data_IF_698216224018
#
_entry.id   IF_698216224018
#
_cell.length_a   1.000
_cell.length_b   1.000
_cell.length_c   1.000
_cell.angle_alpha   90.00
_cell.angle_beta   90.00
_cell.angle_gamma   90.00
#
_symmetry.space_group_name_H-M   'P 1'
#
loop_
_entity.id
_entity.type
_entity.pdbx_description
1 polymer ?
#
# COMPACT_ATOMS: atom_id res chain seq x y z
N UNK A 1 -18.69 12.05 -32.92
CA UNK A 1 -18.02 10.96 -32.14
C UNK A 1 -18.83 10.06 -31.38
N UNK A 2 -18.34 8.89 -30.89
CA UNK A 2 -19.07 8.34 -30.13
C UNK A 2 -18.09 7.59 -28.89
N UNK A 3 -18.97 7.91 -27.19
CA UNK A 3 -18.55 7.98 -25.97
C UNK A 3 -19.51 6.73 -25.29
N UNK A 4 -18.57 5.98 -24.38
CA UNK A 4 -20.02 5.04 -23.44
C UNK A 4 -19.91 6.53 -21.86
N UNK A 5 -21.17 6.78 -21.75
CA UNK A 5 -21.53 7.51 -20.50
C UNK A 5 -22.34 6.64 -19.93
N UNK A 6 -21.05 7.09 -18.07
CA UNK A 6 -21.83 6.23 -16.93
C UNK A 6 -22.68 7.53 -16.00
N UNK A 7 -23.66 7.17 -15.99
CA UNK A 7 -23.73 7.69 -14.37
C UNK A 7 -24.09 6.77 -12.98
N UNK A 8 -23.36 7.46 -11.95
CA UNK A 8 -23.55 6.73 -11.08
C UNK A 8 -23.00 7.49 -9.35
N UNK A 9 -23.45 6.69 -8.35
CA UNK A 9 -23.61 6.95 -7.47
C UNK A 9 -22.96 6.12 -5.83
N UNK A 10 -22.60 6.87 -5.05
CA UNK A 10 -21.22 6.29 -3.76
C UNK A 10 -21.80 7.33 -2.92
N UNK A 11 -22.59 5.91 -1.57
CA UNK A 11 -23.10 6.92 -0.36
C UNK A 11 -21.46 7.68 0.42
N UNK A 12 -20.17 6.86 -0.48
CA UNK A 12 -18.96 7.25 0.43
C UNK A 12 -17.89 6.93 -0.71
N UNK A 13 -17.05 7.52 -0.25
CA UNK A 13 -15.92 7.05 -0.85
C UNK A 13 -14.27 7.82 -0.41
N UNK A 14 -13.11 6.86 -0.40
CA UNK A 14 -11.73 7.60 -0.45
C UNK A 14 -11.07 7.46 -1.13
N UNK A 15 -10.81 8.53 -2.62
CA UNK A 15 -10.03 8.24 -3.43
C UNK A 15 -8.60 8.64 -3.02
N UNK A 16 -7.64 7.62 -2.85
CA UNK A 16 -6.79 7.90 -1.97
C UNK A 16 -5.78 8.69 -2.53
N UNK A 17 -5.38 10.04 -1.78
CA UNK A 17 -4.03 10.29 -3.16
C UNK A 17 -2.84 9.54 -2.26
N UNK A 18 -1.78 9.36 -2.92
CA UNK A 18 -0.45 8.34 -3.61
C UNK A 18 0.00 8.80 -2.41
N UNK A 19 0.66 10.17 -2.43
CA UNK A 19 1.26 10.38 -1.81
C UNK A 19 1.40 10.59 0.28
N UNK A 20 -0.32 10.33 0.31
CA UNK A 20 -0.81 10.78 1.73
C UNK A 20 -0.49 9.12 2.48
N UNK A 21 0.83 10.01 3.23
CA UNK A 21 1.12 8.51 4.17
C UNK A 21 0.71 8.37 5.53
N UNK A 22 0.49 8.98 6.17
CA UNK A 22 -0.12 9.27 7.77
C UNK A 22 -1.55 9.67 8.02
N UNK A 23 -1.88 10.53 7.44
CA UNK A 23 -3.27 10.78 6.87
C UNK A 23 -3.66 10.53 6.02
N UNK A 24 -4.84 9.67 5.47
CA UNK A 24 -4.97 9.37 4.07
C UNK A 24 -5.70 10.20 3.57
N UNK A 25 -5.46 10.77 2.74
CA UNK A 25 -6.24 12.09 1.98
C UNK A 25 -6.79 11.69 1.05
N UNK A 26 -7.86 12.32 0.17
CA UNK A 26 -8.70 11.89 -0.69
C UNK A 26 -8.49 12.69 -1.95
N UNK A 27 -8.82 12.61 -2.92
CA UNK A 27 -8.76 13.30 -4.55
C UNK A 27 -10.38 13.66 -4.36
N UNK A 28 -10.89 14.95 -4.90
CA UNK A 28 -11.90 15.32 -5.04
C UNK A 28 -12.85 14.51 -5.65
N UNK A 29 -12.65 13.82 -6.84
CA UNK A 29 -13.27 13.05 -7.63
C UNK A 29 -12.10 11.72 -7.84
N UNK A 30 -12.67 10.90 -8.19
CA UNK A 30 -11.57 9.51 -8.74
C UNK A 30 -10.57 10.23 -9.62
N UNK A 31 -9.25 9.60 -9.88
CA UNK A 31 -8.48 9.76 -10.43
C UNK A 31 -8.44 8.89 -11.14
N UNK A 32 -7.79 9.16 -13.03
CA UNK A 32 -7.70 8.41 -13.81
C UNK A 32 -7.72 6.74 -13.75
N UNK A 33 -6.80 6.91 -13.14
CA UNK A 33 -6.09 5.36 -13.12
C UNK A 33 -7.12 4.64 -12.30
N UNK A 34 -7.89 5.16 -11.57
CA UNK A 34 -8.75 4.33 -10.46
C UNK A 34 -10.00 3.86 -11.66
N UNK A 35 -10.35 4.73 -12.29
CA UNK A 35 -11.61 4.99 -13.20
C UNK A 35 -11.70 3.40 -14.18
N UNK A 36 -10.23 3.93 -14.59
CA UNK A 36 -10.13 2.88 -15.96
C UNK A 36 -9.95 1.57 -14.93
N UNK A 37 -9.23 1.40 -14.42
CA UNK A 37 -8.82 0.15 -13.54
C UNK A 37 -10.04 -0.52 -12.62
N UNK A 38 -11.53 0.36 -12.70
CA UNK A 38 -12.32 -0.31 -11.85
C UNK A 38 -13.56 -0.81 -13.12
N UNK A 39 -13.05 -0.06 -14.23
CA UNK A 39 -13.67 -0.81 -15.28
C UNK A 39 -13.25 -2.12 -15.86
N UNK A 40 -11.86 -2.07 -16.08
CA UNK A 40 -11.41 -3.28 -16.36
C UNK A 40 -11.55 -4.03 -15.57
N UNK A 41 -11.41 -4.15 -14.31
CA UNK A 41 -12.12 -5.08 -13.21
C UNK A 41 -13.42 -5.88 -13.38
N UNK A 42 -14.12 -4.84 -13.98
CA UNK A 42 -15.72 -5.04 -14.13
C UNK A 42 -15.78 -6.14 -15.40
N UNK A 43 -15.22 -5.46 -16.79
CA UNK A 43 -14.86 -6.28 -17.84
C UNK A 43 -13.80 -7.44 -17.96
N UNK A 44 -13.03 -7.52 -16.53
CA UNK A 44 -12.37 -9.08 -16.37
C UNK A 44 -10.93 -8.75 -17.12
N UNK A 45 -10.87 -7.80 -17.56
CA UNK A 45 -9.61 -7.40 -18.11
C UNK A 45 -8.12 -8.08 -17.76
N UNK A 46 -7.39 -8.42 -18.01
CA UNK A 46 -5.87 -8.89 -17.19
C UNK A 46 -4.68 -7.96 -17.67
N UNK A 47 -5.19 -7.25 -18.57
CA UNK A 47 -4.10 -6.53 -19.08
C UNK A 47 -4.26 -4.61 -19.44
N UNK A 48 -3.85 -3.61 -19.36
CA UNK A 48 -4.07 -2.64 -19.27
C UNK A 48 -5.08 -2.36 -20.96
N UNK A 49 -6.27 -2.24 -21.33
CA UNK A 49 -7.04 -1.46 -22.01
C UNK A 49 -7.32 -0.38 -22.82
N UNK A 50 -6.26 0.46 -23.30
CA UNK A 50 -6.55 1.68 -23.63
C UNK A 50 -7.46 2.29 -23.20
N UNK A 51 -8.06 3.32 -23.09
CA UNK A 51 -8.80 4.58 -22.86
C UNK A 51 -8.80 5.71 -22.51
N UNK A 52 -9.59 6.62 -23.03
CA UNK A 52 -9.57 8.06 -22.48
C UNK A 52 -11.12 8.31 -21.72
N UNK A 53 -10.76 8.77 -20.82
CA UNK A 53 -12.06 9.23 -19.55
C UNK A 53 -12.21 10.66 -19.25
N UNK A 54 -13.31 11.18 -19.53
CA UNK A 54 -13.51 12.55 -19.06
C UNK A 54 -14.87 12.04 -17.46
N UNK A 55 -13.82 12.87 -16.07
CA UNK A 55 -14.71 12.81 -15.13
C UNK A 55 -15.12 14.11 -14.81
N UNK A 56 -16.15 13.85 -14.28
CA UNK A 56 -17.06 14.98 -13.37
C UNK A 56 -17.94 14.70 -12.64
N UNK A 57 -18.28 15.19 -11.63
CA UNK A 57 -19.33 14.76 -10.71
C UNK A 57 -19.63 16.18 -9.27
N UNK A 58 -20.04 15.37 -7.96
CA UNK A 58 -19.99 16.53 -7.38
C UNK A 58 -20.42 15.26 -5.66
N UNK A 59 -19.75 15.69 -4.49
CA UNK A 59 -20.03 15.71 -3.51
C UNK A 59 -20.55 16.32 -2.26
N UNK A 60 -21.75 15.98 -2.09
CA UNK A 60 -22.01 16.61 -0.79
C UNK A 60 -21.11 17.15 0.60
N UNK A 61 -20.49 16.41 1.37
CA UNK A 61 -19.46 16.78 2.35
C UNK A 61 -18.15 15.89 2.03
N UNK A 62 -17.27 16.11 2.74
CA UNK A 62 -16.00 15.75 3.25
C UNK A 62 -15.30 15.58 4.85
N UNK A 63 -15.92 14.25 5.12
CA UNK A 63 -15.21 14.13 6.87
C UNK A 63 -14.18 13.81 7.26
N UNK A 64 -13.68 13.64 8.40
CA UNK A 64 -12.42 12.82 8.84
C UNK A 64 -12.63 11.69 9.63
N UNK A 65 -12.62 10.61 9.33
CA UNK A 65 -12.69 8.89 10.15
C UNK A 65 -11.97 9.16 10.86
N UNK A 66 -11.99 9.00 12.07
CA UNK A 66 -10.68 8.43 13.09
C UNK A 66 -10.31 7.01 12.97
N UNK A 67 -9.80 6.43 13.35
CA UNK A 67 -8.68 5.36 13.06
C UNK A 67 -7.57 5.09 13.91
N UNK A 68 -7.35 3.88 14.82
CA UNK A 68 -6.11 4.05 15.51
C UNK A 68 -5.19 3.06 14.62
N UNK A 69 -4.26 3.72 14.15
CA UNK A 69 -3.28 3.20 13.67
C UNK A 69 -2.30 2.18 14.91
N UNK A 70 -1.88 1.37 14.11
CA UNK A 70 -1.12 -0.21 14.86
C UNK A 70 0.42 -0.02 14.53
N UNK A 71 1.32 0.90 15.05
CA UNK A 71 2.85 0.87 15.05
C UNK A 71 3.30 -0.37 15.92
N UNK A 72 3.98 -1.50 15.00
CA UNK A 72 4.62 -2.38 15.81
C UNK A 72 6.33 -1.88 15.74
N UNK A 73 7.08 -2.07 16.49
CA UNK A 73 7.94 -1.79 16.83
C UNK A 73 9.13 -3.00 16.43
N UNK A 74 10.35 -2.58 15.52
CA UNK A 74 11.52 -3.47 14.66
C UNK A 74 12.01 -4.53 16.30
N UNK A 75 12.23 -4.06 16.96
CA UNK A 75 12.30 -4.50 18.46
C UNK A 75 11.23 -4.55 19.57
N UNK A 76 11.79 -5.67 19.99
CA UNK A 76 10.89 -5.40 21.71
C UNK A 76 11.45 -4.70 22.47
N UNK A 77 10.81 -3.87 23.36
CA UNK A 77 11.11 -2.71 24.00
C UNK A 77 10.57 -3.20 25.56
N UNK A 78 11.54 -3.08 26.46
CA UNK A 78 10.98 -3.11 28.13
C UNK A 78 10.08 -1.83 28.18
N UNK A 79 10.64 -0.67 28.12
CA UNK A 79 10.18 0.31 28.90
C UNK A 79 9.16 1.46 28.60
N UNK A 80 8.15 0.74 26.77
CA UNK A 80 7.40 1.89 26.39
C UNK A 80 6.15 1.16 25.67
N UNK A 81 5.27 1.80 25.24
CA UNK A 81 4.14 1.21 24.25
C UNK A 81 3.48 -0.01 25.35
N UNK A 82 3.15 -0.93 24.27
CA UNK A 82 2.55 -2.16 24.94
C UNK A 82 3.18 -3.15 24.63
N UNK A 83 3.44 -4.12 25.21
CA UNK A 83 3.90 -5.52 24.82
C UNK A 83 2.73 -6.66 24.42
N UNK A 84 2.92 -7.19 23.60
CA UNK A 84 1.64 -8.12 22.90
C UNK A 84 2.48 -9.25 22.56
N UNK A 85 1.45 -10.61 22.96
CA UNK A 85 2.10 -11.69 21.81
C UNK A 85 1.31 -11.61 20.49
N UNK A 86 1.96 -12.34 19.43
CA UNK A 86 1.11 -12.46 18.35
C UNK A 86 0.98 -13.60 18.15
N UNK A 87 -0.50 -13.85 17.47
CA UNK A 87 -1.19 -15.23 17.64
C UNK A 87 -0.19 -16.03 16.55
N UNK A 88 0.21 -15.12 15.46
CA UNK A 88 1.15 -15.58 14.65
C UNK A 88 2.30 -14.53 14.17
N UNK A 89 3.79 -15.39 14.41
CA UNK A 89 4.77 -14.35 14.48
C UNK A 89 5.04 -13.49 13.29
N UNK A 90 4.50 -14.47 12.11
CA UNK A 90 5.28 -14.08 10.78
C UNK A 90 4.49 -13.17 10.17
N UNK A 91 3.06 -13.06 10.16
CA UNK A 91 2.07 -11.74 10.40
C UNK A 91 1.61 -10.30 10.91
N UNK A 92 1.99 -8.91 10.71
CA UNK A 92 1.57 -7.68 11.51
C UNK A 92 0.46 -7.68 11.47
N UNK A 93 -0.77 -7.91 12.34
CA UNK A 93 -1.71 -7.97 12.40
C UNK A 93 -2.14 -7.62 13.67
N UNK A 94 -4.06 -7.12 13.79
CA UNK A 94 -4.28 -7.24 14.80
C UNK A 94 -4.95 -8.39 16.28
N UNK A 95 -4.18 -9.24 15.35
CA UNK A 95 -4.73 -10.56 15.93
C UNK A 95 -3.48 -10.90 17.09
N UNK A 96 -3.45 -9.96 18.16
CA UNK A 96 -2.55 -10.42 18.93
C UNK A 96 -2.70 -10.35 20.31
N UNK A 97 -2.64 -10.96 21.03
CA UNK A 97 -3.45 -10.69 23.24
C UNK A 97 -2.41 -9.55 23.78
N UNK A 98 -2.52 -8.87 24.61
CA UNK A 98 -2.10 -7.47 25.40
C UNK A 98 -1.47 -8.21 26.39
N UNK A 99 -0.38 -8.20 26.97
CA UNK A 99 0.90 -9.00 27.75
C UNK A 99 0.52 -7.15 28.78
N UNK A 100 1.00 -6.47 28.53
CA UNK A 100 1.56 -5.24 29.18
C UNK A 100 1.52 -4.04 28.70
N UNK A 101 1.22 -2.75 29.52
CA UNK A 101 1.33 -1.50 28.88
C UNK A 101 2.15 -0.52 29.94
N UNK A 102 2.87 0.36 29.04
CA UNK A 102 3.94 1.04 30.41
C UNK A 102 3.01 2.34 30.65
N UNK A 103 2.82 2.63 32.07
CA UNK A 103 2.00 3.70 32.61
C UNK A 103 2.51 4.80 32.27
N UNK A 104 3.99 5.46 32.43
CA UNK A 104 4.69 6.69 32.21
C UNK A 104 4.95 6.56 30.73
N UNK A 105 5.87 7.83 30.43
CA UNK A 105 6.72 7.94 28.97
C UNK A 105 8.04 7.68 29.19
N UNK A 106 8.31 7.25 30.47
CA UNK A 106 9.78 7.29 30.92
C UNK A 106 9.95 6.49 32.15
N UNK A 107 10.68 5.23 32.89
CA UNK A 107 10.98 4.67 33.89
C UNK A 107 10.03 3.73 34.14
N UNK A 108 9.55 2.79 33.11
CA UNK A 108 8.66 1.90 33.25
C UNK A 108 9.63 0.39 32.86
N UNK A 109 9.45 -0.70 33.24
CA UNK A 109 10.56 -2.27 33.10
C UNK A 109 9.11 -3.34 32.97
N UNK A 110 8.72 -3.61 31.49
CA UNK A 110 7.89 -4.93 31.85
C UNK A 110 8.69 -5.82 32.63
N UNK A 111 10.32 -6.33 32.74
CA UNK A 111 10.82 -6.97 33.22
C UNK A 111 10.84 -7.18 34.88
N UNK A 112 11.00 -5.77 35.21
CA UNK A 112 10.96 -5.65 36.45
C UNK A 112 9.50 -5.34 37.45
N UNK A 113 8.76 -5.15 36.39
CA UNK A 113 7.05 -4.92 36.86
C UNK A 113 7.30 -3.48 36.94
N UNK A 114 8.31 -2.52 37.10
CA UNK A 114 7.70 -1.08 37.14
C UNK A 114 7.19 -0.29 36.45
N UNK A 115 5.69 0.29 37.10
CA UNK A 115 4.99 1.39 36.77
C UNK A 115 4.47 0.90 35.14
N UNK A 116 3.97 -0.47 35.59
CA UNK A 116 3.44 -1.23 34.13
C UNK A 116 1.51 -1.88 34.59
N UNK A 117 0.85 -1.65 33.62
CA UNK A 117 -0.37 -1.88 33.80
C UNK A 117 -0.17 -3.88 33.10
N UNK A 118 -0.34 -4.34 33.54
CA UNK A 118 -0.60 -6.02 33.44
C UNK A 118 -1.73 -6.42 33.01
N UNK A 119 -1.78 -7.37 31.81
CA UNK A 119 -3.29 -7.33 31.03
C UNK A 119 -3.28 -9.21 31.36
N UNK A 120 -2.16 -9.54 30.84
CA UNK A 120 -2.32 -11.16 31.30
C UNK A 120 -0.99 -11.67 31.75
N UNK A 121 -1.15 -11.61 33.58
CA UNK A 121 0.21 -12.16 33.70
C UNK A 121 0.71 -13.52 33.69
N UNK A 122 0.17 -14.39 33.09
CA UNK A 122 0.89 -15.88 32.27
C UNK A 122 1.70 -15.10 31.46
N UNK A 123 1.44 -14.36 30.51
CA UNK A 123 2.09 -14.03 28.84
C UNK A 123 3.32 -13.02 29.86
N UNK A 124 3.15 -12.49 30.81
CA UNK A 124 4.44 -11.39 31.01
C UNK A 124 5.28 -12.18 31.71
N UNK A 125 4.81 -13.43 32.20
CA UNK A 125 6.00 -14.82 33.08
C UNK A 125 6.95 -15.05 32.31
N UNK A 126 6.14 -15.67 31.21
CA UNK A 126 6.70 -16.20 29.98
C UNK A 126 7.64 -15.51 29.59
N UNK A 127 7.05 -14.21 29.05
CA UNK A 127 8.13 -13.38 28.25
C UNK A 127 8.87 -13.10 29.68
N UNK A 128 8.97 -12.77 30.74
CA UNK A 128 10.14 -12.75 31.63
C UNK A 128 11.27 -13.58 31.89
N UNK A 129 10.27 -15.25 31.81
CA UNK A 129 11.55 -16.28 31.95
C UNK A 129 12.22 -16.41 30.67
N UNK A 130 11.98 -16.21 29.50
CA UNK A 130 12.42 -16.08 28.13
C UNK A 130 13.35 -15.00 28.23
N UNK A 131 13.31 -13.61 29.20
CA UNK A 131 14.36 -12.78 29.16
C UNK A 131 15.56 -13.59 29.60
N UNK A 132 15.45 -14.00 31.13
CA UNK A 132 16.40 -14.56 32.16
C UNK A 132 17.11 -15.56 31.35
N UNK A 133 16.38 -16.71 30.59
CA UNK A 133 16.72 -17.09 30.16
C UNK A 133 18.05 -16.73 28.76
N UNK A 134 17.74 -15.55 28.17
CA UNK A 134 18.87 -15.41 27.32
C UNK A 134 19.77 -14.65 28.08
N UNK A 135 19.88 -14.42 29.46
CA UNK A 135 20.79 -13.76 29.94
C UNK A 135 21.66 -15.42 29.96
N UNK A 136 20.71 -15.82 30.65
CA UNK A 136 22.00 -17.48 30.93
C UNK A 136 22.47 -17.80 29.91
N UNK A 137 22.05 -17.69 28.46
CA UNK A 137 22.47 -17.89 27.16
C UNK A 137 23.84 -17.76 26.98
N UNK A 138 23.22 -15.91 27.13
CA UNK A 138 24.75 -14.99 26.84
C UNK A 138 26.05 -15.52 28.09
N UNK A 139 25.40 -15.49 29.15
CA UNK A 139 26.86 -15.99 30.21
C UNK A 139 27.76 -17.37 30.03
N UNK A 140 26.43 -18.67 29.15
CA UNK A 140 27.26 -19.58 28.71
C UNK A 140 28.02 -19.05 27.48
N UNK A 141 27.24 -18.49 26.88
CA UNK A 141 28.55 -18.35 26.07
C UNK A 141 29.79 -17.18 25.38
N UNK A 142 29.62 -16.41 26.75
CA UNK A 142 30.45 -15.99 27.00
C UNK A 142 31.28 -16.75 27.81
N UNK A 143 31.78 -17.55 28.58
CA UNK A 143 32.38 -18.95 29.12
C UNK A 143 32.64 -20.16 28.87
N UNK A 144 32.29 -20.52 29.28
CA UNK A 144 32.54 -22.12 28.58
C UNK A 144 31.74 -22.68 27.49
N UNK A 145 31.01 -22.24 26.64
CA UNK A 145 31.26 -22.49 25.21
C UNK A 145 32.77 -21.70 24.41
N UNK A 146 32.87 -20.63 24.96
CA UNK A 146 34.20 -20.06 24.12
C UNK A 146 35.15 -20.72 24.21
N UNK A 147 35.54 -21.40 25.81
CA UNK A 147 36.80 -22.18 26.47
C UNK A 147 36.61 -23.03 25.11
N UNK A 148 35.24 -23.74 25.49
CA UNK A 148 35.42 -25.38 24.39
C UNK A 148 35.52 -24.93 22.95
N UNK A 149 35.15 -24.04 22.59
CA UNK A 149 35.09 -23.79 21.30
C UNK A 149 36.90 -23.68 20.46
N UNK A 150 37.80 -22.93 21.86
CA UNK A 150 38.83 -22.18 21.99
C UNK A 150 39.85 -24.19 22.06
N UNK A 151 39.46 -24.65 22.64
CA UNK A 151 40.21 -26.15 23.20
C UNK A 151 39.93 -26.88 21.45
N UNK A 152 38.54 -26.64 21.15
CA UNK A 152 38.59 -27.63 19.54
C UNK A 152 39.52 -26.83 18.45
N UNK A 153 39.48 -25.49 18.88
CA UNK A 153 40.77 -24.90 17.58
C UNK A 153 42.23 -24.91 17.82
N UNK A 154 42.10 -25.04 19.48
CA UNK A 154 43.76 -25.89 19.69
C UNK A 154 44.12 -27.46 19.00
N UNK A 155 43.02 -27.98 19.14
CA UNK A 155 43.69 -29.81 19.05
C UNK A 155 43.53 -29.45 17.26
N UNK A 156 42.62 -28.37 16.87
CA UNK A 156 43.01 -29.06 15.15
C UNK A 156 44.04 -28.05 14.54
N UNK A 157 44.67 -27.31 15.39
CA UNK A 157 45.86 -26.63 15.52
C UNK A 157 47.34 -27.57 15.75
N UNK A 158 47.16 -28.63 16.91
CA UNK A 158 48.01 -29.01 16.89
C UNK A 158 48.23 -30.40 16.19
N UNK A 159 46.81 -30.97 15.43
CA UNK A 159 46.77 -32.13 14.52
C UNK A 159 47.39 -31.77 13.13
N UNK A 160 46.72 -30.35 12.55
CA UNK A 160 47.55 -30.11 11.50
C UNK A 160 49.06 -29.52 11.62
N UNK A 161 49.74 -29.30 12.65
CA UNK A 161 51.05 -29.08 12.53
C UNK A 161 51.84 -30.89 12.52
N UNK A 162 51.20 -31.56 13.61
CA UNK A 162 51.61 -33.12 13.85
C UNK A 162 51.42 -33.42 12.14
N UNK A 163 50.17 -33.81 11.11
CA UNK A 163 50.27 -34.07 10.12
C UNK A 163 51.25 -33.32 9.04
N UNK A 164 51.92 -32.05 9.38
CA UNK A 164 52.77 -31.72 8.36
C UNK A 164 54.10 -32.43 8.18
N UNK A 165 54.47 -33.20 9.36
CA UNK A 165 55.66 -34.03 9.52
C UNK A 165 55.65 -35.52 9.00
N UNK A 166 54.65 -35.39 8.12
CA UNK A 166 54.52 -37.49 7.77
C UNK A 166 54.49 -37.07 6.43
N UNK A 167 54.82 -37.76 5.30
CA UNK A 167 54.52 -38.05 3.81
C UNK A 167 53.09 -38.04 3.93
N UNK A 168 52.28 -37.60 2.82
CA UNK A 168 51.20 -37.96 2.38
C UNK A 168 50.67 -38.84 2.07
N UNK A 169 51.34 -39.97 1.92
CA UNK A 169 50.88 -41.59 1.29
C UNK A 169 51.23 -42.44 2.69
N UNK A 170 51.81 -41.65 3.83
CA UNK A 170 51.53 -42.62 4.78
C UNK A 170 50.06 -42.92 5.65
N UNK A 171 50.44 -44.03 6.27
CA UNK A 171 49.35 -44.49 7.06
C UNK A 171 48.97 -43.61 8.45
N UNK A 172 50.41 -42.69 8.96
CA UNK A 172 49.92 -42.00 9.96
C UNK A 172 49.29 -40.98 9.47
N UNK A 173 49.88 -40.31 8.69
CA UNK A 173 48.90 -39.34 7.83
C UNK A 173 47.80 -39.28 7.15
N UNK A 174 47.40 -40.37 6.92
CA UNK A 174 45.84 -40.55 7.18
C UNK A 174 45.56 -40.45 7.58
N UNK A 175 45.54 -41.12 9.26
CA UNK A 175 45.29 -41.36 10.28
C UNK A 175 45.11 -39.87 10.83
N UNK A 176 45.81 -39.23 11.11
CA UNK A 176 45.99 -38.14 11.54
C UNK A 176 45.33 -36.92 11.15
N UNK A 177 45.03 -37.06 9.54
CA UNK A 177 43.71 -36.43 8.58
C UNK A 177 42.26 -37.10 9.05
N UNK A 178 42.24 -38.25 9.18
CA UNK A 178 40.60 -38.59 9.50
C UNK A 178 40.21 -37.95 10.95
N UNK A 179 41.37 -37.97 12.35
CA UNK A 179 40.99 -37.58 13.33
C UNK A 179 40.66 -35.42 12.90
N UNK A 180 41.83 -34.88 12.45
CA UNK A 180 41.45 -33.56 11.89
C UNK A 180 40.67 -33.67 11.74
N UNK A 181 39.51 -34.15 11.01
CA UNK A 181 37.99 -34.01 10.13
C UNK A 181 37.26 -34.04 11.28
N UNK A 182 37.10 -35.40 11.93
CA UNK A 182 36.51 -35.75 12.90
C UNK A 182 36.31 -34.61 13.98
N UNK A 183 37.36 -34.26 14.52
CA UNK A 183 37.75 -33.16 15.46
C UNK A 183 37.14 -31.67 14.72
N UNK A 184 37.02 -31.40 13.59
CA UNK A 184 36.40 -30.11 12.96
C UNK A 184 34.75 -30.62 12.79
N UNK A 185 34.33 -31.86 12.93
CA UNK A 185 32.69 -32.22 12.90
C UNK A 185 32.39 -32.16 14.22
N UNK A 186 32.92 -32.77 15.04
CA UNK A 186 32.94 -32.70 16.93
C UNK A 186 32.61 -31.02 16.98
N UNK A 187 33.27 -30.36 16.38
CA UNK A 187 33.21 -28.60 17.33
C UNK A 187 31.66 -27.87 16.14
N UNK A 188 32.05 -28.24 14.97
CA UNK A 188 30.68 -28.05 13.77
C UNK A 188 29.31 -28.18 14.78
N UNK A 189 29.23 -30.11 14.96
CA UNK A 189 28.22 -30.35 15.97
C UNK A 189 27.54 -29.73 16.77
N UNK A 190 28.71 -29.26 17.82
CA UNK A 190 28.78 -28.82 19.22
C UNK A 190 28.17 -27.08 19.07
N UNK A 191 28.90 -26.61 17.56
CA UNK A 191 28.40 -24.99 17.68
C UNK A 191 26.53 -25.10 17.07
N UNK A 192 26.03 -26.19 16.32
CA UNK A 192 25.13 -26.68 15.85
C UNK A 192 24.03 -26.55 16.78
N UNK A 193 24.76 -28.01 17.60
CA UNK A 193 23.37 -27.80 18.81
C UNK A 193 23.66 -26.74 19.76
N UNK A 194 24.63 -25.79 20.18
CA UNK A 194 24.14 -24.55 20.78
C UNK A 194 23.34 -23.64 20.22
N UNK A 195 23.37 -23.49 18.97
CA UNK A 195 22.65 -22.40 17.88
C UNK A 195 20.99 -22.81 18.44
N UNK A 196 20.52 -24.48 18.04
CA UNK A 196 19.35 -24.90 17.82
C UNK A 196 19.00 -24.95 19.47
N UNK A 197 19.23 -24.96 20.29
CA UNK A 197 18.82 -24.94 21.33
C UNK A 197 18.64 -23.70 21.68
N UNK A 198 19.27 -22.25 21.46
CA UNK A 198 19.15 -20.89 21.35
C UNK A 198 17.57 -20.47 20.60
N UNK A 199 18.10 -21.05 19.56
CA UNK A 199 16.66 -21.33 18.33
C UNK A 199 15.36 -21.55 18.95
N UNK A 200 15.35 -22.68 19.65
CA UNK A 200 14.18 -23.13 19.56
C UNK A 200 13.93 -23.02 21.22
N UNK A 201 13.97 -22.74 22.12
CA UNK A 201 14.34 -22.38 23.63
C UNK A 201 14.22 -20.91 23.37
N UNK A 202 14.38 -20.17 23.08
CA UNK A 202 14.45 -18.44 22.72
C UNK A 202 14.06 -17.73 21.70
N UNK A 203 15.05 -17.76 20.98
CA UNK A 203 14.48 -16.90 19.59
C UNK A 203 13.07 -16.99 19.22
N UNK A 204 12.52 -18.47 18.31
CA UNK A 204 11.28 -18.52 18.56
C UNK A 204 10.19 -18.10 19.48
N UNK A 205 10.16 -18.58 20.87
CA UNK A 205 9.36 -18.44 21.17
C UNK A 205 9.03 -16.58 21.56
N UNK A 206 10.35 -15.96 22.04
CA UNK A 206 10.71 -14.43 22.20
C UNK A 206 9.84 -13.65 21.17
N UNK A 207 9.91 -14.35 19.63
CA UNK A 207 9.92 -13.24 18.38
C UNK A 207 8.42 -13.46 18.18
N UNK A 208 7.41 -14.03 18.71
CA UNK A 208 6.18 -13.61 19.18
C UNK A 208 5.90 -12.62 19.71
N UNK A 209 6.53 -12.37 21.28
CA UNK A 209 6.60 -11.18 21.53
C UNK A 209 6.94 -9.45 20.92
N UNK A 210 6.14 -8.50 20.91
CA UNK A 210 6.53 -7.68 19.77
C UNK A 210 5.58 -6.62 20.94
N UNK A 211 6.43 -4.93 21.27
CA UNK A 211 6.10 -3.72 21.03
C UNK A 211 5.19 -3.19 19.89
N UNK A 212 4.34 -2.65 20.80
CA UNK A 212 3.01 -1.63 20.09
C UNK A 212 3.13 -0.44 20.20
N UNK A 213 3.10 0.52 19.65
CA UNK A 213 2.48 1.73 19.63
C UNK A 213 1.07 2.01 18.92
N UNK A 214 0.10 3.29 19.78
CA UNK A 214 -1.19 3.41 18.43
C UNK A 214 -0.45 4.38 18.45
N UNK A 215 -1.07 5.50 17.38
CA UNK A 215 -1.57 6.41 17.02
C UNK A 215 -2.82 6.57 16.39
N UNK A 216 -3.54 7.74 16.68
CA UNK A 216 -4.60 8.41 16.35
C UNK A 216 -4.27 8.92 14.84
N UNK A 217 -5.06 8.12 13.85
CA UNK A 217 -5.00 8.83 12.60
C UNK A 217 -6.54 9.16 11.42
N UNK A 218 -6.35 9.97 10.74
CA UNK A 218 -7.83 9.48 9.86
C UNK A 218 -7.91 9.93 8.41
N UNK A 219 -8.73 9.34 8.33
CA UNK A 219 -9.29 9.11 6.32
C UNK A 219 -9.91 10.34 6.16
N UNK A 220 -9.40 11.14 5.33
CA UNK A 220 -10.80 11.80 4.66
C UNK A 220 -12.04 10.98 3.77
N UNK A 221 -12.99 11.14 3.86
CA UNK A 221 -13.92 10.38 3.49
C UNK A 221 -15.21 11.31 2.70
N UNK A 222 -15.21 11.26 1.18
CA UNK A 222 -16.16 12.05 0.75
C UNK A 222 -17.71 11.14 0.83
N UNK A 223 -18.73 12.10 1.49
CA UNK A 223 -20.49 11.46 1.51
C UNK A 223 -20.99 12.40 -0.22
N UNK A 224 -22.17 10.91 -0.60
CA UNK A 224 -23.14 11.36 -1.24
C UNK A 224 -22.22 12.04 -2.65
N UNK A 225 -22.09 11.40 -3.18
CA UNK A 225 -21.08 11.09 -4.60
C UNK A 225 -21.82 11.50 -5.90
N UNK A 226 -22.13 11.89 -6.59
CA UNK A 226 -22.78 11.86 -8.22
C UNK A 226 -21.46 11.59 -9.06
N UNK A 227 -21.20 10.97 -9.92
CA UNK A 227 -20.25 10.97 -10.70
C UNK A 227 -21.08 10.76 -12.22
N UNK A 228 -20.38 11.49 -13.30
CA UNK A 228 -21.21 11.30 -14.86
C UNK A 228 -19.56 11.22 -15.04
N UNK A 229 -19.30 9.97 -15.97
CA UNK A 229 -18.17 9.28 -16.97
C UNK A 229 -18.63 9.06 -17.76
N UNK A 230 -17.38 9.81 -18.85
CA UNK A 230 -17.61 9.79 -20.61
C UNK A 230 -16.83 8.71 -20.44
N UNK A 231 -16.52 7.84 -21.50
CA UNK A 231 -15.01 6.98 -21.89
C UNK A 231 -15.41 6.79 -23.24
N UNK A 232 -13.81 7.10 -24.02
CA UNK A 232 -13.85 6.81 -25.08
C UNK A 232 -12.52 6.19 -25.67
N UNK A 233 -13.18 4.57 -26.14
CA UNK A 233 -12.46 3.55 -26.63
C UNK A 233 -12.31 3.19 -27.90
N UNK A 234 -11.87 1.76 -28.23
CA UNK A 234 -12.36 1.48 -28.99
C UNK A 234 -13.66 0.69 -29.28
N UNK A 235 -14.38 0.61 -30.85
CA UNK A 235 -16.00 0.05 -30.68
C UNK A 235 -16.28 -1.47 -29.76
N UNK A 236 -15.15 -2.03 -29.51
CA UNK A 236 -15.54 -3.39 -29.14
C UNK A 236 -15.24 -3.51 -27.59
N UNK A 237 -14.28 -2.34 -27.45
CA UNK A 237 -14.34 -2.24 -25.36
C UNK A 237 -15.35 -1.26 -25.23
N UNK A 238 -16.42 0.06 -25.60
CA UNK A 238 -17.15 0.26 -25.86
C UNK A 238 -18.81 -0.44 -25.44
N UNK A 239 -18.48 -1.65 -26.09
CA UNK A 239 -19.62 -2.75 -26.26
C UNK A 239 -19.18 -3.74 -24.87
N UNK A 240 -18.49 -4.22 -24.93
CA UNK A 240 -17.54 -4.89 -23.21
C UNK A 240 -17.78 -3.97 -22.23
N UNK A 241 -17.39 -2.42 -22.04
CA UNK A 241 -18.11 -1.41 -21.03
C UNK A 241 -19.64 -1.55 -20.72
N UNK A 242 -20.31 -1.26 -21.76
CA UNK A 242 -22.06 -1.29 -21.59
C UNK A 242 -22.72 -2.96 -21.52
N UNK A 243 -22.01 -3.73 -21.36
CA UNK A 243 -22.64 -5.49 -21.74
C UNK A 243 -21.82 -5.67 -19.61
N UNK A 244 -20.72 -5.26 -19.29
CA UNK A 244 -20.29 -5.26 -18.23
C UNK A 244 -20.29 -5.10 -17.02
N UNK A 245 -20.85 -3.56 -17.40
CA UNK A 245 -20.76 -2.76 -16.13
C UNK A 245 -21.83 -2.94 -14.87
N UNK A 246 -22.67 -3.70 -15.06
CA UNK A 246 -23.37 -4.06 -13.58
C UNK A 246 -22.03 -5.33 -13.05
N UNK A 247 -21.58 -5.17 -13.44
CA UNK A 247 -19.89 -6.26 -12.38
C UNK A 247 -19.10 -4.92 -11.54
N UNK A 248 -19.59 -3.54 -12.20
CA UNK A 248 -18.81 -2.71 -11.17
C UNK A 248 -18.88 -2.82 -9.68
N UNK A 249 -18.45 -2.71 -8.81
CA UNK A 249 -18.52 -3.39 -7.47
C UNK A 249 -18.21 -1.91 -6.41
N UNK A 250 -17.06 -1.46 -6.99
CA UNK A 250 -16.72 -0.20 -6.57
C UNK A 250 -15.46 0.58 -7.39
N UNK A 251 -15.31 1.52 -7.03
CA UNK A 251 -14.50 3.26 -7.48
C UNK A 251 -13.96 3.47 -6.40
N UNK A 252 -12.66 3.13 -5.99
CA UNK A 252 -12.08 3.87 -5.10
C UNK A 252 -11.68 2.32 -4.10
N UNK A 253 -12.01 2.19 -2.91
CA UNK A 253 -11.29 1.34 -1.87
C UNK A 253 -12.71 -0.18 -2.28
N UNK A 254 -12.57 -1.28 -1.98
CA UNK A 254 -12.94 -2.42 -2.06
C UNK A 254 -14.77 -2.11 -1.18
N UNK A 255 -14.49 -1.45 -0.17
CA UNK A 255 -15.40 -1.43 0.69
C UNK A 255 -16.33 0.30 0.25
N UNK A 256 -16.10 0.62 -0.65
CA UNK A 256 -16.47 2.01 -1.42
C UNK A 256 -17.23 1.65 -2.11
N UNK A 257 -18.43 1.41 -2.24
CA UNK A 257 -19.71 0.32 -3.41
C UNK A 257 -19.95 1.84 -4.26
N UNK A 258 -20.74 1.45 -5.43
CA UNK A 258 -21.08 1.98 -6.46
C UNK A 258 -22.53 1.28 -6.96
N UNK A 259 -23.39 2.41 -7.42
CA UNK A 259 -24.57 2.29 -7.61
C UNK A 259 -24.48 3.32 -9.13
N UNK A 260 -24.96 2.28 -10.03
CA UNK A 260 -24.84 2.54 -11.49
C UNK A 260 -25.92 2.78 -12.17
N UNK A 261 -26.73 4.05 -12.07
CA UNK A 261 -27.59 4.66 -12.39
C UNK A 261 -28.30 4.60 -14.15
N UNK A 262 -27.15 4.57 -14.41
CA UNK A 262 -27.01 4.82 -16.30
C UNK A 262 -25.61 4.56 -16.90
N UNK A 263 -25.65 3.52 -18.06
CA UNK A 263 -25.02 2.81 -19.11
C UNK A 263 -25.12 3.52 -20.13
N UNK A 264 -25.28 3.58 -21.25
CA UNK A 264 -24.91 4.05 -22.57
C UNK A 264 -24.04 4.41 -23.65
N UNK A 265 -24.41 3.46 -24.87
CA UNK A 265 -23.39 4.81 -25.88
C UNK A 265 -24.02 6.24 -26.23
N UNK A 266 -23.44 6.89 -26.16
CA UNK A 266 -23.78 8.74 -26.75
C UNK A 266 -23.38 8.66 -27.93
N UNK A 267 -23.52 9.74 -28.75
CA UNK A 267 -23.42 10.42 -29.82
C UNK A 267 -22.93 12.06 -29.28
N UNK A 268 -21.33 12.66 -29.09
CA UNK A 268 -20.61 13.44 -28.82
C UNK A 268 -20.92 14.59 -30.29
N UNK A 269 -21.13 15.57 -29.77
CA UNK A 269 -21.30 17.03 -30.58
C UNK A 269 -19.59 17.54 -30.83
N UNK A 270 -19.39 17.40 -32.51
CA UNK A 270 -17.86 17.69 -32.73
C UNK A 270 -17.88 18.87 -33.97
N UNK A 271 -16.60 19.73 -33.87
CA UNK A 271 -16.28 20.94 -34.53
C UNK A 271 -17.56 21.93 -34.50
N UNK A 272 -18.06 22.17 -33.57
CA UNK A 272 -19.40 23.04 -33.37
C UNK A 272 -19.10 24.57 -32.63
N UNK A 273 -19.01 25.75 -33.43
CA UNK A 273 -19.15 26.87 -33.01
C UNK A 273 -20.55 27.42 -32.70
N UNK A 274 -20.60 27.47 -30.98
CA UNK A 274 -21.97 27.51 -30.52
C UNK A 274 -22.23 29.00 -30.39
N UNK A 275 -23.87 29.32 -31.10
CA UNK A 275 -24.79 30.18 -30.51
C UNK A 275 -24.37 30.67 -29.38
N UNK A 276 -24.67 30.01 -28.32
CA UNK A 276 -24.11 30.15 -27.00
C UNK A 276 -23.32 29.73 -26.33
N UNK A 277 -23.14 29.90 -25.21
CA UNK A 277 -22.06 29.25 -24.20
C UNK A 277 -22.37 28.13 -23.46
N UNK A 278 -21.94 27.39 -23.54
CA UNK A 278 -22.40 26.05 -22.71
C UNK A 278 -21.57 26.11 -21.46
N UNK A 279 -22.21 26.23 -20.20
CA UNK A 279 -21.91 26.26 -18.89
C UNK A 279 -22.22 24.99 -18.15
N UNK A 280 -20.97 24.63 -17.25
CA UNK A 280 -21.31 23.52 -16.32
C UNK A 280 -21.42 23.85 -14.99
N UNK A 281 -22.76 24.41 -14.33
CA UNK A 281 -22.89 24.90 -13.05
C UNK A 281 -23.26 23.79 -12.06
N UNK A 282 -23.21 22.66 -12.53
CA UNK A 282 -23.87 21.73 -11.51
C UNK A 282 -22.79 21.07 -10.86
N UNK A 283 -21.71 20.54 -12.00
CA UNK A 283 -20.60 19.32 -11.33
C UNK A 283 -19.33 19.97 -11.53
N UNK A 284 -18.62 19.98 -10.74
CA UNK A 284 -16.76 19.56 -10.55
C UNK A 284 -16.21 18.99 -11.79
N UNK A 285 -15.38 19.46 -12.33
CA UNK A 285 -14.45 18.23 -13.31
C UNK A 285 -12.81 18.69 -13.03
N UNK A 286 -12.34 17.53 -13.36
CA UNK A 286 -11.31 17.10 -14.05
C UNK A 286 -11.03 17.87 -15.70
N UNK A 287 -10.54 18.63 -15.98
CA UNK A 287 -10.30 19.76 -16.77
C UNK A 287 -8.25 19.09 -17.70
N UNK A 288 -8.55 18.94 -18.85
CA UNK A 288 -7.03 18.62 -19.45
C UNK A 288 -6.01 20.21 -19.38
N UNK A 289 -5.39 20.14 -18.60
CA UNK A 289 -4.47 21.40 -18.50
C UNK A 289 -4.27 21.89 -19.75
N UNK A 290 -4.38 21.83 -20.59
CA UNK A 290 -3.68 22.09 -21.96
C UNK A 290 -4.69 22.66 -22.87
N UNK A 291 -5.92 21.89 -22.43
CA UNK A 291 -6.86 22.69 -23.05
C UNK A 291 -7.35 24.46 -22.44
N UNK A 292 -7.48 23.88 -21.14
CA UNK A 292 -7.53 24.65 -20.26
C UNK A 292 -6.60 25.99 -20.29
N UNK A 293 -4.83 25.79 -20.87
CA UNK A 293 -3.97 26.87 -21.09
C UNK A 293 -4.50 27.62 -22.59
N UNK A 294 -4.76 26.63 -23.27
CA UNK A 294 -5.10 27.00 -24.70
C UNK A 294 -6.39 27.88 -25.38
N UNK A 295 -6.96 28.05 -24.28
CA UNK A 295 -8.63 28.60 -24.24
C UNK A 295 -9.18 28.40 -24.57
N UNK A 296 -9.87 26.60 -24.92
CA UNK A 296 -10.52 26.01 -24.89
C UNK A 296 -11.49 25.66 -23.49
N UNK A 297 -11.85 25.89 -22.85
CA UNK A 297 -12.31 25.89 -21.34
C UNK A 297 -11.62 27.04 -20.56
N UNK A 298 -13.27 27.56 -20.29
CA UNK A 298 -13.66 28.92 -19.83
C UNK A 298 -13.89 29.07 -18.24
N UNK A 299 -12.91 29.91 -17.16
CA UNK A 299 -14.06 29.91 -16.10
C UNK A 299 -15.68 31.05 -16.13
N UNK A 300 -16.06 30.94 -15.53
CA UNK A 300 -17.40 32.05 -14.86
C UNK A 300 -17.07 33.21 -14.85
N UNK A 301 -15.93 33.95 -13.54
CA UNK A 301 -15.47 34.23 -13.43
C UNK A 301 -14.36 35.37 -14.21
N UNK A 302 -15.13 36.30 -14.95
CA UNK A 302 -14.04 37.35 -15.83
C UNK A 302 -13.44 37.09 -17.27
N UNK A 303 -13.15 35.89 -17.52
CA UNK A 303 -12.62 34.94 -18.90
C UNK A 303 -11.56 35.31 -18.95
N UNK A 304 -10.88 35.44 -17.58
CA UNK A 304 -9.66 35.21 -16.93
C UNK A 304 -8.79 33.44 -16.93
N UNK A 305 -8.19 33.02 -16.78
CA UNK A 305 -7.46 32.15 -16.19
C UNK A 305 -7.73 30.84 -15.45
N UNK A 306 -9.00 29.88 -15.39
CA UNK A 306 -9.59 29.18 -15.03
C UNK A 306 -8.44 28.99 -13.76
N UNK A 307 -9.74 29.12 -12.32
CA UNK A 307 -9.31 29.13 -10.97
C UNK A 307 -9.52 27.23 -10.33
N UNK A 308 -8.44 27.05 -10.59
CA UNK A 308 -8.97 25.46 -9.98
C UNK A 308 -7.38 24.64 -9.29
N UNK A 309 -6.98 23.37 -8.95
CA UNK A 309 -6.44 22.74 -8.00
C UNK A 309 -5.97 22.07 -9.36
N UNK A 310 -4.37 22.29 -9.53
CA UNK A 310 -3.83 21.30 -10.79
C UNK A 310 -3.37 19.95 -10.25
N UNK A 311 -3.38 19.20 -10.98
CA UNK A 311 -3.51 17.72 -10.17
C UNK A 311 -2.36 16.68 -11.44
N UNK A 312 -1.81 16.20 -10.95
CA UNK A 312 -0.82 14.92 -11.95
C UNK A 312 -1.65 13.51 -11.73
N UNK A 313 -2.12 12.96 -12.44
CA UNK A 313 -2.77 11.77 -12.51
C UNK A 313 -2.55 11.09 -13.15
N UNK A 314 -2.02 9.94 -11.99
CA UNK A 314 -1.56 8.47 -13.06
C UNK A 314 -2.69 7.91 -13.99
N UNK A 315 -2.49 7.20 -15.10
CA UNK A 315 -3.25 7.08 -16.02
C UNK A 315 -3.23 5.27 -16.41
N UNK A 316 -1.60 5.51 -17.07
CA UNK A 316 -1.19 3.83 -17.56
C UNK A 316 -0.43 3.54 -16.20
N UNK A 317 -0.94 1.73 -16.07
CA UNK A 317 -0.55 0.83 -15.17
C UNK A 317 -0.31 -0.38 -15.44
N UNK A 318 0.67 -1.17 -15.21
CA UNK A 318 0.52 -2.53 -15.35
C UNK A 318 0.28 -3.20 -14.23
N UNK A 319 0.20 -4.60 -14.03
CA UNK A 319 -0.14 -5.42 -12.96
C UNK A 319 1.32 -6.59 -12.67
N UNK A 320 1.76 -6.50 -11.56
CA UNK A 320 3.00 -6.70 -11.16
C UNK A 320 2.29 -7.78 -9.82
N UNK A 321 2.49 -9.16 -9.77
CA UNK A 321 2.38 -9.52 -8.19
C UNK A 321 0.79 -9.19 -7.88
N UNK A 322 0.00 -9.01 -8.32
CA UNK A 322 -1.01 -8.60 -7.88
C UNK A 322 -1.37 -6.94 -7.74
N UNK A 323 -0.31 -6.34 -7.67
CA UNK A 323 -0.54 -4.95 -7.45
C UNK A 323 -0.08 -3.76 -8.87
N UNK A 324 -1.04 -2.72 -9.01
CA UNK A 324 -0.68 -2.13 -10.37
C UNK A 324 0.25 -1.14 -9.69
N UNK A 325 1.57 -1.13 -11.22
CA UNK A 325 2.35 -0.44 -10.96
C UNK A 325 2.36 0.49 -12.24
N UNK A 326 2.74 1.93 -11.87
CA UNK A 326 2.52 2.85 -12.88
C UNK A 326 3.46 3.23 -13.60
N UNK A 327 3.40 3.19 -15.06
CA UNK A 327 4.35 3.18 -15.98
C UNK A 327 4.83 4.52 -16.30
N UNK A 328 5.27 5.26 -15.10
CA UNK A 328 6.02 6.66 -15.34
C UNK A 328 6.81 7.00 -16.33
N UNK A 329 7.36 5.99 -17.15
CA UNK A 329 8.64 6.28 -18.39
C UNK A 329 7.39 7.05 -19.78
N UNK A 330 6.30 6.15 -19.69
CA UNK A 330 5.57 6.70 -21.02
C UNK A 330 5.12 8.23 -20.71
N UNK A 331 5.22 8.79 -21.94
CA UNK A 331 4.64 10.01 -21.75
C UNK A 331 3.19 10.17 -21.52
N UNK A 332 2.08 9.49 -21.89
CA UNK A 332 1.05 9.58 -21.56
C UNK A 332 0.66 9.04 -20.17
N UNK A 333 1.45 8.41 -19.55
CA UNK A 333 1.69 8.03 -17.92
C UNK A 333 0.61 8.63 -16.96
N UNK A 334 0.79 9.79 -17.13
CA UNK A 334 0.77 11.04 -15.93
C UNK A 334 -0.18 12.16 -16.71
N UNK A 335 -1.15 12.93 -16.81
CA UNK A 335 -2.29 13.58 -16.97
C UNK A 335 -2.55 14.62 -16.01
N UNK A 336 -1.74 16.18 -16.49
CA UNK A 336 -1.86 17.55 -16.19
C UNK A 336 -3.04 17.15 -16.54
N UNK A 337 -4.15 17.71 -15.19
CA UNK A 337 -5.10 18.21 -14.90
C UNK A 337 -5.76 19.55 -14.15
N UNK A 338 -6.87 20.14 -14.07
CA UNK A 338 -7.39 21.18 -13.23
C UNK A 338 -8.53 20.87 -12.74
N UNK A 339 -8.50 20.83 -11.59
CA UNK A 339 -9.98 20.23 -11.25
C UNK A 339 -10.67 21.54 -10.78
N UNK A 340 -11.59 21.90 -11.38
CA UNK A 340 -12.76 23.21 -11.15
C UNK A 340 -14.18 22.79 -11.28
N UNK A 341 -14.58 23.81 -10.59
CA UNK A 341 -16.57 24.00 -10.75
C UNK A 341 -16.81 25.29 -11.81
N UNK A 342 -18.01 25.44 -12.45
CA UNK A 342 -18.07 26.69 -13.30
C UNK A 342 -17.51 27.04 -14.12
N UNK A 343 -17.48 26.34 -15.04
CA UNK A 343 -16.86 26.31 -16.51
C UNK A 343 -17.58 26.40 -17.99
N UNK A 344 -16.73 26.67 -18.45
CA UNK A 344 -18.15 26.79 -19.93
C UNK A 344 -17.03 26.89 -21.18
N UNK A 345 -17.53 26.33 -22.53
CA UNK A 345 -17.21 26.33 -23.49
C UNK A 345 -17.62 27.06 -24.56
N UNK A 346 -17.10 27.81 -25.61
CA UNK A 346 -17.70 28.27 -26.32
C UNK A 346 -17.35 27.50 -28.06
N UNK A 347 -16.58 26.52 -28.24
CA UNK A 347 -16.68 25.71 -29.52
C UNK A 347 -16.02 24.26 -28.78
N UNK A 348 -16.31 22.92 -29.29
CA UNK A 348 -15.71 22.29 -29.31
C UNK A 348 -14.92 22.21 -29.94
N UNK A 349 -13.51 20.98 -29.61
CA UNK A 349 -12.74 21.18 -29.86
C UNK A 349 -11.74 19.79 -29.73
N UNK A 350 -10.47 19.35 -30.43
CA UNK A 350 -9.87 17.83 -30.03
C UNK A 350 -10.40 16.78 -29.62
N UNK A 351 -10.02 17.49 -27.60
CA UNK A 351 -10.57 16.73 -26.83
C UNK A 351 -11.65 17.41 -25.91
N UNK A 352 -12.22 18.26 -26.40
CA UNK A 352 -13.59 19.09 -25.91
C UNK A 352 -15.12 18.54 -26.95
N UNK A 353 -16.03 18.41 -25.98
CA UNK A 353 -17.03 17.80 -27.17
C UNK A 353 -18.19 18.21 -26.20
N UNK A 354 -19.34 18.05 -26.92
CA UNK A 354 -20.77 18.09 -26.08
C UNK A 354 -21.33 17.20 -25.99
N UNK A 355 -22.36 16.29 -24.90
CA UNK A 355 -22.96 15.07 -25.12
C UNK A 355 -24.45 16.23 -24.40
N UNK A 356 -25.17 16.22 -25.47
CA UNK A 356 -26.79 16.49 -25.52
C UNK A 356 -28.03 15.90 -25.34
N UNK A 357 -27.72 14.32 -25.13
CA UNK A 357 -28.42 13.21 -24.90
C UNK A 357 -29.30 13.91 -23.40
N UNK A 358 -30.97 13.37 -23.63
CA UNK A 358 -31.73 14.12 -22.58
C UNK A 358 -32.05 15.02 -21.90
N UNK A 359 -32.00 16.16 -22.86
CA UNK A 359 -32.42 17.44 -22.30
C UNK A 359 -31.36 17.95 -21.44
N UNK A 360 -30.18 17.36 -21.33
CA UNK A 360 -28.66 17.87 -20.48
C UNK A 360 -27.70 18.20 -21.11
N UNK A 361 -26.82 19.11 -21.28
CA UNK A 361 -25.33 19.44 -22.03
C UNK A 361 -24.72 18.93 -20.87
N UNK A 362 -23.94 18.15 -21.11
CA UNK A 362 -22.79 17.26 -20.47
C UNK A 362 -21.33 18.13 -21.51
N UNK A 363 -20.34 18.98 -21.01
CA UNK A 363 -19.39 19.44 -21.59
C UNK A 363 -18.38 17.85 -21.43
N UNK A 364 -17.95 17.32 -22.33
CA UNK A 364 -16.88 16.22 -22.25
C UNK A 364 -15.58 16.58 -22.78
N UNK A 365 -14.47 16.64 -21.83
CA UNK A 365 -13.05 17.03 -21.87
C UNK A 365 -12.49 15.28 -21.63
N UNK A 366 -11.97 14.98 -22.63
CA UNK A 366 -11.59 13.94 -22.29
C UNK A 366 -9.80 13.93 -21.93
N UNK A 367 -9.24 12.87 -20.78
CA UNK A 367 -7.94 13.41 -20.14
C UNK A 367 -7.13 11.88 -20.46
#
# INVERSE_FOLDING_TARGET
MKAVRILLRQSSANYRKEESLTNKMTYPLPPISTVIGAIHNACGYREYVPMDVSIQGKFESMHKEPYTDYCFLNSTMDDRGILVKMKNSDMLSKAYEKVASAKKSQGNSFIKGITIQVHNKELLEEYRILKNLKNKIDEYKKGEYKEKVNEYKSKIKELSESKKKYDKKSDEFKKIQEEEKAVKQEKKEFEDKVKGYEQINYTEPVSKFRSLTTALRFYEVLDNIELVLHIKAKENVMNDIVENIYNLKAIGRSEDFVDVLECKIVELDEDIVLDEEISNEKYSAYLKYDDVLNEKIFSDDERKSIVGTKYYLNKRYYIENGKRIFDINKEDSIVKAVYTSKYFIEETSENVYIDREDNRDYIVNFL
#
